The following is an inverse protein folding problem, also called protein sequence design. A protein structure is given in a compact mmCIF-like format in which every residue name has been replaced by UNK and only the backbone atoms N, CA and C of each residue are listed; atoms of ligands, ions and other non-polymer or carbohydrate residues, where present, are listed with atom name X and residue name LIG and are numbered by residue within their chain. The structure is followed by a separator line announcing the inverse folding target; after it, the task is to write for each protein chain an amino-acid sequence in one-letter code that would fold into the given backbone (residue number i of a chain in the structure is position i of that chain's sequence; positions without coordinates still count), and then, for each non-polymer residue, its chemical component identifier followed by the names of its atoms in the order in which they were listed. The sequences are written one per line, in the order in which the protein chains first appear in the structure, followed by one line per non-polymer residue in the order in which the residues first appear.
data_IF_054595569736
#
_entry.id   IF_054595569736
#
_cell.length_a   1.000
_cell.length_b   1.000
_cell.length_c   1.000
_cell.angle_alpha   90.00
_cell.angle_beta   90.00
_cell.angle_gamma   90.00
#
_symmetry.space_group_name_H-M   'P 1'
#
loop_
_entity.id
_entity.type
_entity.pdbx_description
1 polymer ?
#
# COMPACT_ATOMS: atom_id res chain seq x y z
N UNK A 1 8.83 12.22 -2.39
CA UNK A 1 9.67 11.87 -3.09
C UNK A 1 10.87 12.37 -3.94
N UNK A 2 11.73 11.67 -4.92
CA UNK A 2 12.12 12.34 -5.77
C UNK A 2 11.29 13.15 -6.57
N UNK A 3 10.38 12.53 -7.61
CA UNK A 3 9.80 13.30 -8.27
C UNK A 3 9.14 14.40 -7.93
N UNK A 4 8.87 14.39 -7.12
CA UNK A 4 8.27 15.64 -6.50
C UNK A 4 9.30 16.90 -6.06
N UNK A 5 10.71 16.25 -5.53
CA UNK A 5 11.43 17.44 -5.46
C UNK A 5 12.40 18.33 -7.50
N UNK A 6 11.62 17.34 -7.90
CA UNK A 6 12.02 17.34 -9.43
C UNK A 6 11.05 18.53 -9.86
N UNK A 7 9.72 18.23 -9.38
CA UNK A 7 8.60 18.85 -9.80
C UNK A 7 8.60 20.33 -9.33
N UNK A 8 9.56 20.42 -8.13
CA UNK A 8 9.44 21.75 -7.58
C UNK A 8 10.77 22.49 -8.22
N UNK A 9 11.44 21.80 -9.08
CA UNK A 9 12.63 22.00 -9.64
C UNK A 9 14.12 22.36 -9.00
N UNK A 10 13.98 21.74 -7.68
CA UNK A 10 14.88 21.21 -6.49
C UNK A 10 15.65 20.33 -6.58
N UNK A 11 15.62 19.39 -8.27
CA UNK A 11 16.96 18.62 -8.48
C UNK A 11 17.11 19.16 -9.97
N UNK A 12 18.19 19.45 -10.12
CA UNK A 12 18.07 19.84 -11.55
C UNK A 12 19.02 18.98 -12.15
N UNK A 13 18.29 18.59 -13.32
CA UNK A 13 18.74 17.74 -14.76
C UNK A 13 18.95 18.35 -15.95
N UNK A 14 19.97 17.88 -16.76
CA UNK A 14 20.19 18.61 -18.09
C UNK A 14 18.99 18.89 -18.74
N UNK A 15 18.74 20.15 -19.63
CA UNK A 15 18.14 20.26 -20.41
C UNK A 15 17.51 18.92 -20.96
N UNK A 16 16.31 18.79 -21.95
CA UNK A 16 15.85 17.61 -22.83
C UNK A 16 16.32 16.11 -22.06
N UNK A 17 16.92 16.35 -21.29
CA UNK A 17 16.99 14.62 -20.22
C UNK A 17 15.27 13.65 -20.32
N UNK A 18 14.99 12.40 -21.00
CA UNK A 18 13.98 12.20 -21.01
C UNK A 18 14.11 11.58 -19.34
N UNK A 19 12.69 11.54 -18.46
CA UNK A 19 12.43 10.92 -17.50
C UNK A 19 11.23 10.27 -17.35
N UNK A 20 11.28 8.83 -16.45
CA UNK A 20 10.49 8.08 -16.21
C UNK A 20 10.58 8.60 -14.82
N UNK A 21 9.26 8.43 -13.87
CA UNK A 21 9.05 8.69 -12.79
C UNK A 21 8.27 7.34 -12.56
N UNK A 22 8.49 6.23 -11.25
CA UNK A 22 8.42 5.38 -11.36
C UNK A 22 7.64 5.05 -10.01
N UNK A 23 6.18 4.19 -9.35
CA UNK A 23 5.99 4.35 -8.46
C UNK A 23 5.23 5.48 -8.33
N UNK A 24 4.75 6.19 -8.50
CA UNK A 24 4.39 7.59 -7.82
C UNK A 24 3.00 7.64 -7.26
N UNK A 25 2.88 8.30 -6.17
CA UNK A 25 1.79 8.27 -5.37
C UNK A 25 1.05 9.29 -6.02
N UNK A 26 0.09 9.12 -6.77
CA UNK A 26 -1.04 10.29 -7.05
C UNK A 26 -1.18 10.39 -8.31
N UNK A 27 -1.89 11.59 -8.59
CA UNK A 27 -1.97 11.60 -9.97
C UNK A 27 -1.31 12.69 -10.81
N UNK A 28 0.04 12.08 -11.37
CA UNK A 28 1.11 12.51 -11.84
C UNK A 28 0.86 12.87 -13.36
N UNK A 29 -0.13 12.28 -14.00
CA UNK A 29 -0.24 12.89 -15.46
C UNK A 29 -0.60 14.53 -15.09
N UNK A 30 -1.88 14.72 -14.00
CA UNK A 30 -1.80 16.10 -13.41
C UNK A 30 -1.37 17.26 -13.32
N UNK A 31 0.05 16.87 -12.71
CA UNK A 31 1.24 17.46 -12.36
C UNK A 31 2.58 17.66 -13.31
N UNK A 32 2.56 16.95 -14.44
CA UNK A 32 3.56 17.34 -15.22
C UNK A 32 2.97 18.90 -15.94
N UNK A 33 4.51 18.95 -15.92
CA UNK A 33 4.49 20.98 -16.14
C UNK A 33 4.53 20.79 -18.23
N UNK A 34 3.42 21.33 -18.85
CA UNK A 34 3.63 21.08 -20.28
C UNK A 34 4.95 21.52 -20.58
N UNK A 35 4.84 20.32 -21.63
CA UNK A 35 6.47 20.37 -22.46
C UNK A 35 7.41 19.66 -21.60
N UNK A 36 7.00 19.37 -20.55
CA UNK A 36 8.13 18.84 -19.53
C UNK A 36 8.34 17.26 -20.54
N UNK A 37 10.25 17.00 -20.33
CA UNK A 37 10.08 15.67 -21.06
C UNK A 37 10.12 14.22 -19.92
N UNK A 38 8.76 14.61 -19.64
CA UNK A 38 8.50 13.38 -18.18
C UNK A 38 7.19 12.80 -18.77
N UNK A 39 7.36 11.26 -17.95
CA UNK A 39 6.06 10.31 -18.20
C UNK A 39 6.25 9.24 -16.76
N UNK A 40 5.70 8.67 -16.55
CA UNK A 40 5.89 7.89 -15.49
C UNK A 40 4.45 6.56 -15.56
N UNK A 41 4.83 5.82 -14.22
CA UNK A 41 3.67 5.13 -13.46
C UNK A 41 3.29 5.59 -12.13
N UNK A 42 1.81 5.11 -12.13
CA UNK A 42 0.95 5.43 -11.33
C UNK A 42 1.33 4.26 -10.38
N UNK A 43 1.25 4.37 -8.95
CA UNK A 43 0.83 3.48 -8.34
C UNK A 43 -0.29 3.00 -8.26
N UNK A 44 -0.79 1.83 -8.17
CA UNK A 44 -2.15 1.48 -7.94
C UNK A 44 -2.88 2.13 -6.92
N UNK A 45 -4.08 2.42 -6.76
CA UNK A 45 -4.58 2.75 -5.59
C UNK A 45 -5.57 1.84 -4.98
N UNK A 46 -5.26 0.89 -4.04
CA UNK A 46 -5.89 0.23 -3.48
C UNK A 46 -6.63 -0.28 -2.35
N UNK A 47 -6.72 1.24 -1.61
CA UNK A 47 -6.97 1.11 -0.29
C UNK A 47 -8.51 1.03 -0.45
N UNK A 48 -9.52 1.51 -1.06
CA UNK A 48 -11.00 1.20 -1.20
C UNK A 48 -11.22 -0.26 -1.66
N UNK A 49 -10.18 -1.20 -2.29
CA UNK A 49 -10.54 -2.54 -2.18
C UNK A 49 -10.28 -3.47 -0.95
N UNK A 50 -9.01 -3.07 -0.94
CA UNK A 50 -8.73 -3.53 0.63
C UNK A 50 -9.37 -3.31 1.57
N UNK A 51 -9.98 -2.26 2.03
CA UNK A 51 -11.28 -2.03 3.21
C UNK A 51 -12.54 -3.04 2.80
N UNK A 52 -12.55 -3.04 1.62
CA UNK A 52 -14.03 -4.02 0.75
C UNK A 52 -13.40 -5.63 1.55
N UNK A 53 -12.11 -5.80 1.58
CA UNK A 53 -11.92 -6.97 1.67
C UNK A 53 -11.92 -7.19 2.93
N UNK A 54 -11.48 -6.38 4.06
CA UNK A 54 -11.37 -6.78 5.41
C UNK A 54 -12.57 -6.70 5.94
N UNK A 55 -14.07 -6.05 4.97
CA UNK A 55 -15.29 -6.42 5.79
C UNK A 55 -15.85 -7.81 5.10
N UNK A 56 -14.96 -8.13 4.02
CA UNK A 56 -15.49 -9.30 3.59
C UNK A 56 -15.14 -10.33 4.28
N UNK A 57 -13.93 -10.27 4.87
CA UNK A 57 -13.38 -11.26 5.00
C UNK A 57 -13.07 -11.43 6.90
N UNK A 58 -13.98 -10.50 7.54
CA UNK A 58 -14.26 -9.90 8.95
C UNK A 58 -15.57 -9.39 8.70
N UNK A 59 -16.70 -9.92 8.37
CA UNK A 59 -17.94 -9.01 8.49
C UNK A 59 -18.56 -8.38 9.93
N UNK A 60 -17.96 -8.97 11.00
CA UNK A 60 -18.16 -8.71 12.62
C UNK A 60 -17.23 -7.49 12.52
N UNK A 61 -15.91 -6.91 11.75
CA UNK A 61 -15.39 -5.59 12.08
C UNK A 61 -16.33 -4.35 12.34
N UNK A 62 -16.12 -3.69 13.00
CA UNK A 62 -16.59 -2.31 13.76
C UNK A 62 -15.41 -1.24 13.14
N UNK A 63 -14.28 -1.38 13.23
CA UNK A 63 -13.41 -0.67 13.20
C UNK A 63 -12.26 -1.25 12.48
N UNK A 64 -11.67 -0.12 11.40
CA UNK A 64 -10.60 -0.35 10.83
C UNK A 64 -9.15 1.21 11.33
N UNK A 65 -8.48 0.85 11.79
CA UNK A 65 -6.99 1.33 11.58
C UNK A 65 -5.94 1.57 10.85
N UNK A 66 -5.94 2.17 9.86
CA UNK A 66 -4.67 2.65 9.05
C UNK A 66 -3.82 3.13 9.74
N UNK A 67 -2.33 2.58 9.41
CA UNK A 67 -0.96 2.98 9.95
C UNK A 67 -0.05 3.22 8.63
N UNK A 68 -0.24 4.80 8.94
CA UNK A 68 0.73 5.33 7.78
C UNK A 68 2.04 6.43 8.32
N UNK A 69 3.15 6.28 7.57
CA UNK A 69 4.33 6.99 7.85
C UNK A 69 4.20 8.44 7.81
N UNK A 70 4.88 9.27 8.74
CA UNK A 70 5.28 10.65 8.61
C UNK A 70 5.23 11.36 7.12
N UNK A 71 5.67 10.41 6.39
CA UNK A 71 5.76 11.12 5.31
C UNK A 71 4.65 10.71 4.17
N UNK A 72 3.79 10.00 4.72
CA UNK A 72 2.56 9.27 4.15
C UNK A 72 1.62 10.95 4.05
N UNK A 73 1.69 12.03 2.93
CA UNK A 73 1.08 12.92 3.03
C UNK A 73 -0.55 12.67 2.99
N UNK A 74 -1.43 13.66 2.97
CA UNK A 74 -3.00 13.15 3.20
C UNK A 74 -3.22 12.66 1.69
N UNK A 75 -2.11 12.84 0.09
CA UNK A 75 -2.77 12.87 -0.92
C UNK A 75 -3.01 10.98 -0.83
N UNK A 76 -2.19 10.40 0.07
CA UNK A 76 -2.44 8.86 -0.11
C UNK A 76 -3.36 8.35 0.46
N UNK A 77 -3.81 9.00 1.34
CA UNK A 77 -5.17 8.76 2.31
C UNK A 77 -6.43 9.38 1.32
N UNK A 78 -6.37 9.35 0.25
CA UNK A 78 -7.53 9.82 -1.09
C UNK A 78 -7.95 11.13 -0.78
N UNK A 79 -7.64 12.14 -0.02
CA UNK A 79 -8.17 13.59 -0.24
C UNK A 79 -9.61 13.45 -0.16
N UNK A 80 -10.37 13.78 -0.88
CA UNK A 80 -11.70 13.72 -0.36
C UNK A 80 -12.29 12.30 -0.72
N UNK A 81 -11.56 11.37 -1.41
CA UNK A 81 -12.33 10.24 -1.25
C UNK A 81 -12.30 9.13 -0.07
N UNK A 82 -11.49 9.46 0.38
CA UNK A 82 -11.38 8.66 1.56
C UNK A 82 -12.61 8.65 2.57
N UNK A 83 -13.00 10.08 2.60
CA UNK A 83 -13.82 10.37 3.85
C UNK A 83 -15.08 10.31 3.47
N UNK A 84 -15.68 10.04 2.53
CA UNK A 84 -16.90 9.72 1.61
C UNK A 84 -16.98 7.78 0.92
N UNK A 85 -15.89 7.72 0.99
CA UNK A 85 -15.85 6.42 1.18
C UNK A 85 -16.34 5.36 2.37
N UNK A 86 -15.76 6.60 3.74
CA UNK A 86 -16.00 5.82 5.13
C UNK A 86 -17.34 6.24 5.73
N UNK A 87 -17.91 7.51 5.02
CA UNK A 87 -19.88 7.21 5.68
C UNK A 87 -20.28 6.42 4.74
N UNK A 88 -20.20 5.97 3.66
CA UNK A 88 -20.41 4.98 2.86
C UNK A 88 -20.27 3.26 3.79
N UNK A 89 -19.17 3.17 3.87
CA UNK A 89 -18.79 1.71 4.95
C UNK A 89 -19.71 1.94 6.62
N UNK A 90 -19.75 3.03 6.69
CA UNK A 90 -20.30 2.98 8.34
C UNK A 90 -19.54 1.98 9.39
N UNK A 91 -18.35 2.36 9.26
CA UNK A 91 -16.94 1.83 9.93
C UNK A 91 -16.15 2.71 10.61
N UNK A 92 -16.20 2.74 12.02
CA UNK A 92 -15.06 3.60 12.99
C UNK A 92 -13.41 3.25 12.18
N UNK A 93 -13.35 4.71 12.14
CA UNK A 93 -12.39 4.48 10.84
C UNK A 93 -11.32 5.51 11.87
N UNK A 94 -9.89 4.94 11.83
CA UNK A 94 -8.73 5.59 12.52
C UNK A 94 -7.26 5.77 11.75
N UNK A 95 -6.76 6.68 12.11
CA UNK A 95 -5.49 6.74 11.10
C UNK A 95 -4.33 6.91 12.20
N UNK A 96 -3.53 6.08 12.20
CA UNK A 96 -2.03 6.15 13.33
C UNK A 96 -1.08 6.47 12.66
N UNK A 97 -0.94 7.94 12.83
CA UNK A 97 0.14 8.54 11.83
C UNK A 97 2.08 8.73 12.58
N UNK A 98 2.91 8.56 11.78
CA UNK A 98 4.29 8.71 12.21
C UNK A 98 4.81 10.31 12.73
N UNK A 99 3.65 10.97 12.10
CA UNK A 99 3.79 12.56 12.35
C UNK A 99 3.30 12.21 13.79
N UNK A 100 2.46 11.57 14.65
CA UNK A 100 1.52 12.00 15.90
C UNK A 100 1.97 11.33 16.93
N UNK A 101 2.82 9.96 16.63
CA UNK A 101 2.73 8.82 17.11
C UNK A 101 4.50 8.89 17.13
N UNK A 102 5.37 8.30 18.14
CA UNK A 102 6.48 7.11 18.12
C UNK A 102 6.38 5.80 17.41
N UNK A 103 7.46 5.16 17.46
CA UNK A 103 7.15 3.32 17.53
C UNK A 103 6.81 2.83 18.56
N UNK A 104 7.51 3.14 19.96
CA UNK A 104 6.65 2.75 21.24
C UNK A 104 5.16 2.99 21.10
N UNK A 105 5.02 4.51 20.99
CA UNK A 105 3.41 5.26 21.30
C UNK A 105 2.36 4.41 20.04
N UNK A 106 3.12 4.17 18.85
CA UNK A 106 2.16 3.56 18.01
C UNK A 106 1.92 2.00 18.36
N UNK A 107 3.03 1.26 18.70
CA UNK A 107 2.53 0.01 19.53
C UNK A 107 1.99 -0.22 20.67
N UNK A 108 2.13 0.56 21.69
CA UNK A 108 0.52 0.90 22.30
C UNK A 108 -0.57 1.24 22.18
N UNK A 109 -0.99 2.02 21.09
CA UNK A 109 -2.17 2.15 20.93
C UNK A 109 -2.57 0.87 20.07
N UNK A 110 -1.78 0.01 19.48
CA UNK A 110 -2.08 -1.42 18.69
C UNK A 110 -2.44 -1.95 19.89
N UNK A 111 -1.95 -1.87 20.61
CA UNK A 111 -2.14 -3.27 22.03
C UNK A 111 -3.09 -3.07 22.63
N UNK A 112 -3.99 -1.52 22.61
CA UNK A 112 -5.28 -1.60 23.16
C UNK A 112 -6.36 -1.79 21.96
N UNK A 113 -6.11 -1.74 20.62
CA UNK A 113 -7.28 -2.15 19.62
C UNK A 113 -8.20 -3.46 20.08
N UNK A 114 -9.63 -3.21 19.98
CA UNK A 114 -10.59 -4.20 20.13
C UNK A 114 -10.13 -5.30 19.25
N UNK A 115 -10.43 -6.79 19.43
CA UNK A 115 -10.40 -7.98 18.81
C UNK A 115 -10.89 -7.89 17.64
N UNK A 116 -12.04 -7.22 17.20
CA UNK A 116 -12.81 -6.70 16.11
C UNK A 116 -12.57 -5.92 15.09
N UNK A 117 -11.48 -5.35 15.65
CA UNK A 117 -10.32 -3.99 14.49
C UNK A 117 -9.97 -4.88 13.00
N UNK A 118 -10.29 -4.47 12.20
CA UNK A 118 -9.14 -5.10 11.48
C UNK A 118 -8.12 -3.70 10.95
N UNK A 119 -6.97 -4.01 10.71
CA UNK A 119 -5.43 -2.94 11.28
C UNK A 119 -4.60 -2.69 9.00
N UNK A 120 -4.90 -1.70 8.52
CA UNK A 120 -4.07 -1.57 7.32
C UNK A 120 -3.07 -1.18 7.29
N UNK A 121 -2.37 -1.87 6.95
CA UNK A 121 -0.46 -1.14 7.59
C UNK A 121 -0.15 -0.45 6.08
N UNK A 122 0.00 0.77 5.89
CA UNK A 122 0.50 0.72 4.55
C UNK A 122 2.12 1.20 4.67
N UNK A 123 2.76 1.93 6.04
CA UNK A 123 3.94 2.03 5.49
C UNK A 123 4.28 2.59 7.71
N UNK A 124 5.37 2.50 7.90
CA UNK A 124 5.48 3.01 8.87
C UNK A 124 7.08 3.74 8.99
N UNK A 125 7.22 4.90 9.84
CA UNK A 125 8.29 5.68 9.91
C UNK A 125 8.18 6.99 10.48
N UNK A 126 8.16 6.96 11.87
CA UNK A 126 8.04 8.31 12.73
C UNK A 126 8.68 9.67 12.49
N UNK A 127 8.37 10.97 12.33
CA UNK A 127 9.24 11.91 12.29
C UNK A 127 9.12 12.88 13.69
N UNK A 128 8.71 11.86 15.03
CA UNK A 128 9.22 12.25 15.84
C UNK A 128 10.41 11.25 17.04
N UNK A 129 10.79 10.58 15.98
CA UNK A 129 12.55 9.81 16.42
C UNK A 129 13.54 9.91 15.40
N UNK A 130 14.68 10.53 16.40
CA UNK A 130 15.81 10.57 15.52
C UNK A 130 15.97 9.67 15.04
N UNK A 131 16.16 9.05 14.87
CA UNK A 131 16.62 7.20 14.41
C UNK A 131 15.30 6.04 14.18
N UNK A 132 14.20 6.66 13.43
CA UNK A 132 12.64 6.16 13.10
C UNK A 132 12.86 4.66 12.83
N UNK A 133 12.35 3.74 13.61
CA UNK A 133 12.23 2.62 12.63
C UNK A 133 10.90 2.59 11.33
N UNK A 134 11.42 1.59 10.31
CA UNK A 134 11.23 1.73 9.04
C UNK A 134 10.08 0.34 9.12
N UNK A 135 9.07 0.52 8.29
CA UNK A 135 8.27 -0.24 7.92
C UNK A 135 8.25 -1.93 8.18
N UNK A 136 9.95 -2.62 7.74
CA UNK A 136 10.38 -3.73 7.98
C UNK A 136 10.27 -4.48 9.64
N UNK A 137 10.86 -3.26 10.19
CA UNK A 137 11.32 -3.12 11.57
C UNK A 137 9.87 -3.44 12.40
N UNK A 138 9.13 -2.21 12.37
CA UNK A 138 7.84 -1.72 13.22
C UNK A 138 7.01 -3.09 12.84
N UNK A 139 6.48 -3.48 11.29
CA UNK A 139 5.33 -4.71 11.44
C UNK A 139 5.26 -5.69 11.82
N UNK A 140 6.48 -6.24 12.16
CA UNK A 140 6.72 -7.95 13.41
C UNK A 140 6.29 -7.53 14.33
N UNK A 141 6.92 -6.23 14.71
CA UNK A 141 6.24 -5.83 16.81
C UNK A 141 4.65 -5.51 16.58
N UNK A 142 4.15 -5.11 15.69
CA UNK A 142 2.63 -5.06 15.41
C UNK A 142 2.09 -5.91 15.43
N UNK A 143 2.98 -7.15 15.19
CA UNK A 143 1.98 -8.68 14.54
C UNK A 143 1.87 -9.04 15.93
N UNK A 144 3.25 -8.98 16.40
CA UNK A 144 3.48 -9.82 18.16
C UNK A 144 2.64 -9.01 19.10
N UNK A 145 2.14 -7.80 19.01
CA UNK A 145 1.19 -7.20 19.88
C UNK A 145 -0.41 -7.06 19.14
N UNK A 146 -0.86 -7.24 18.17
CA UNK A 146 -2.18 -7.52 17.70
C UNK A 146 -2.52 -8.73 17.06
N UNK A 147 -3.40 -9.60 17.42
CA UNK A 147 -3.90 -10.84 17.25
C UNK A 147 -4.63 -10.76 15.72
N UNK A 148 -5.40 -9.74 15.37
CA UNK A 148 -6.15 -9.67 14.69
C UNK A 148 -5.60 -9.42 12.88
N UNK A 149 -6.81 -9.43 12.22
CA UNK A 149 -6.78 -9.27 10.83
C UNK A 149 -5.29 -7.89 10.14
N UNK A 150 -4.31 -8.26 10.01
CA UNK A 150 -3.47 -6.89 9.25
C UNK A 150 -3.39 -7.25 7.66
N UNK A 151 -3.95 -6.51 6.82
CA UNK A 151 -3.84 -6.02 5.84
C UNK A 151 -2.87 -5.01 5.10
N UNK A 152 -2.26 -5.18 4.31
CA UNK A 152 -0.94 -4.23 3.84
C UNK A 152 -1.83 -4.18 2.25
N UNK A 153 -0.26 -2.71 1.91
CA UNK A 153 -0.65 -2.74 0.60
C UNK A 153 0.57 -3.16 -0.40
N UNK A 154 1.51 -3.64 -0.01
CA UNK A 154 2.62 -4.14 -0.82
C UNK A 154 3.16 -5.21 -0.10
N UNK A 155 3.43 -6.59 -1.22
CA UNK A 155 3.71 -8.01 -1.11
C UNK A 155 4.79 -7.99 -0.44
N UNK A 156 5.67 -7.67 -0.30
CA UNK A 156 7.05 -7.35 0.03
C UNK A 156 6.57 -7.47 2.11
N UNK A 157 5.71 -6.85 2.50
CA UNK A 157 5.22 -7.00 3.90
C UNK A 157 4.35 -8.22 4.11
N UNK A 158 4.12 -9.29 3.43
CA UNK A 158 3.52 -10.32 3.90
C UNK A 158 4.42 -11.84 4.77
N UNK A 159 5.83 -11.25 4.10
CA UNK A 159 6.96 -12.09 5.17
C UNK A 159 6.97 -11.58 6.44
N UNK A 160 6.16 -10.33 7.34
CA UNK A 160 6.35 -9.72 8.19
C UNK A 160 4.78 -9.79 9.09
N UNK A 161 4.04 -10.25 8.58
CA UNK A 161 3.05 -10.51 9.03
C UNK A 161 1.91 -10.03 8.48
N UNK A 162 1.95 -8.93 7.42
CA UNK A 162 0.56 -8.99 7.01
C UNK A 162 -0.06 -10.12 6.38
N UNK A 163 -1.69 -10.47 6.42
CA UNK A 163 -2.43 -10.91 5.35
C UNK A 163 -2.34 -11.11 3.95
N UNK A 164 -1.94 -9.80 3.32
CA UNK A 164 -1.84 -9.29 2.23
C UNK A 164 -2.95 -8.65 2.10
N UNK A 165 -3.51 -8.60 0.84
CA UNK A 165 -4.46 -7.07 0.56
C UNK A 165 -4.34 -7.15 -1.21
N UNK A 166 -5.49 -6.33 -1.81
CA UNK A 166 -5.10 -5.47 -2.93
C UNK A 166 -3.87 -5.11 -2.90
N UNK A 167 -2.71 -5.82 -3.41
CA UNK A 167 -0.92 -5.48 -2.83
C UNK A 167 -0.60 -4.76 -4.77
N UNK A 168 -0.16 -4.03 -4.19
CA UNK A 168 0.80 -3.43 -5.11
C UNK A 168 1.71 -4.64 -5.78
N UNK A 169 1.55 -4.56 -7.42
CA UNK A 169 2.65 -5.76 -7.55
C UNK A 169 4.23 -5.10 -8.09
N UNK A 170 5.17 -5.42 -7.41
CA UNK A 170 6.21 -4.59 -7.71
C UNK A 170 6.99 -5.34 -8.84
N UNK A 171 6.92 -5.93 -9.17
CA UNK A 171 7.37 -6.95 -10.47
C UNK A 171 6.59 -5.97 -11.79
N UNK A 172 5.51 -6.16 -11.79
CA UNK A 172 4.39 -5.35 -12.45
C UNK A 172 4.90 -4.18 -12.66
N UNK A 173 5.46 -3.48 -11.88
CA UNK A 173 5.26 -1.69 -12.00
C UNK A 173 6.93 -1.89 -12.81
N UNK A 174 8.01 -2.66 -12.13
CA UNK A 174 9.35 -3.19 -12.45
C UNK A 174 9.34 -3.21 -14.03
N UNK A 175 8.64 -4.01 -14.35
CA UNK A 175 8.17 -4.89 -16.41
C UNK A 175 7.83 -3.44 -16.59
N UNK A 176 6.80 -3.09 -16.47
CA UNK A 176 6.03 -1.66 -17.22
C UNK A 176 7.28 -0.30 -17.33
N UNK A 177 7.78 0.10 -15.89
CA UNK A 177 9.08 0.56 -16.30
C UNK A 177 10.39 0.43 -17.14
N UNK A 178 10.11 -1.04 -17.42
CA UNK A 178 11.50 -1.60 -18.03
C UNK A 178 11.44 -0.85 -19.62
N UNK A 179 9.39 -1.48 -19.49
CA UNK A 179 9.08 -1.17 -21.14
C UNK A 179 9.14 0.23 -21.51
N UNK A 180 8.67 1.39 -20.95
CA UNK A 180 9.20 2.44 -20.84
C UNK A 180 10.43 3.06 -21.48
N UNK A 181 11.02 2.77 -20.36
CA UNK A 181 12.90 2.77 -20.49
C UNK A 181 13.01 2.76 -21.88
N UNK A 182 12.69 1.09 -22.31
CA UNK A 182 13.36 0.82 -23.87
C UNK A 182 12.76 2.23 -24.64
N UNK A 183 11.76 2.18 -24.98
CA UNK A 183 11.00 3.39 -25.52
C UNK A 183 12.09 4.87 -25.04
N UNK A 184 12.21 5.14 -24.06
CA UNK A 184 12.61 6.11 -23.99
C UNK A 184 14.52 6.46 -24.54
N UNK A 185 14.95 5.58 -24.37
CA UNK A 185 16.45 4.65 -24.77
C UNK A 185 16.30 4.63 -26.29
N UNK A 186 15.14 4.18 -27.00
CA UNK A 186 15.26 4.05 -28.49
C UNK A 186 14.89 5.43 -29.35
N UNK A 187 14.88 6.55 -28.12
CA UNK A 187 14.33 8.09 -29.02
C UNK A 187 12.94 8.55 -29.01
N UNK A 188 12.19 7.82 -28.31
CA UNK A 188 11.22 8.42 -28.39
C UNK A 188 10.76 9.49 -27.25
N UNK A 189 10.54 10.06 -27.12
CA UNK A 189 10.18 11.48 -26.18
C UNK A 189 9.18 11.03 -24.88
N UNK A 190 9.76 11.20 -23.56
CA UNK A 190 8.88 11.02 -22.68
C UNK A 190 7.53 11.74 -22.64
N UNK A 191 7.37 12.92 -22.96
CA UNK A 191 5.81 13.64 -23.16
C UNK A 191 5.26 13.06 -24.11
N UNK A 192 5.44 12.13 -24.99
CA UNK A 192 4.83 11.18 -25.69
C UNK A 192 4.06 10.13 -25.06
N UNK A 193 5.25 9.76 -24.06
CA UNK A 193 4.58 8.18 -23.37
C UNK A 193 2.97 8.64 -22.47
N UNK A 194 2.11 8.24 -22.44
CA UNK A 194 1.04 8.65 -21.82
C UNK A 194 1.66 7.91 -20.26
N UNK A 195 1.22 8.63 -19.64
CA UNK A 195 1.09 8.11 -18.00
C UNK A 195 0.40 6.80 -18.07
N UNK A 196 1.39 5.87 -16.73
CA UNK A 196 0.41 4.80 -16.45
C UNK A 196 -0.20 4.59 -15.59
N UNK A 197 -0.94 3.81 -15.20
CA UNK A 197 -1.46 3.07 -13.99
C UNK A 197 -1.01 1.83 -14.04
N UNK A 198 0.01 1.61 -12.83
CA UNK A 198 0.30 0.39 -12.66
C UNK A 198 -0.75 -0.82 -11.87
N UNK A 199 -0.50 -1.96 -12.22
CA UNK A 199 -1.29 -2.95 -11.40
C UNK A 199 -1.59 -2.92 -10.09
N UNK A 200 -2.48 -4.01 -9.13
CA UNK A 200 -2.33 -4.93 -8.68
C UNK A 200 -3.03 -6.35 -8.58
N UNK A 201 -2.52 -6.68 -7.42
CA UNK A 201 -3.02 -8.00 -7.26
C UNK A 201 -3.73 -8.52 -5.86
N UNK A 202 -4.65 -9.12 -6.23
CA UNK A 202 -5.32 -9.67 -4.60
C UNK A 202 -4.24 -10.89 -4.24
N UNK A 203 -3.48 -10.39 -3.27
CA UNK A 203 -2.54 -11.85 -2.83
C UNK A 203 -3.14 -12.28 -1.27
N UNK A 204 -3.09 -13.14 -1.00
CA UNK A 204 -3.60 -13.11 0.64
C UNK A 204 -2.65 -14.98 0.97
N UNK A 205 -2.05 -14.27 2.31
CA UNK A 205 -1.51 -15.50 2.89
C UNK A 205 -2.41 -16.03 4.16
N UNK A 206 -2.19 -17.74 3.30
CA UNK A 206 -3.08 -17.97 4.44
C UNK A 206 -2.97 -18.45 5.48
N UNK A 207 -1.70 -18.54 6.21
CA UNK A 207 -1.48 -18.63 7.79
C UNK A 207 -1.43 -17.40 8.66
N UNK A 208 -1.62 -16.67 8.31
CA UNK A 208 -2.18 -14.89 8.62
C UNK A 208 -3.33 -14.85 8.52
N UNK A 209 -4.06 -15.28 7.64
CA UNK A 209 -5.53 -15.28 7.75
C UNK A 209 -6.11 -16.17 8.56
N UNK A 210 -5.63 -17.38 8.48
CA UNK A 210 -6.22 -18.92 10.03
C UNK A 210 -5.22 -18.14 11.47
N UNK A 211 -4.30 -17.57 11.57
CA UNK A 211 -3.88 -16.62 12.84
C UNK A 211 -4.58 -15.97 12.93
N UNK A 212 -5.46 -14.88 12.20
CA UNK A 212 -6.01 -13.45 12.33
C UNK A 212 -7.83 -13.96 12.56
N UNK A 213 -8.13 -15.51 12.44
CA UNK A 213 -9.68 -16.00 12.59
C UNK A 213 -10.33 -15.81 11.54
N UNK A 214 -9.47 -15.52 10.06
CA UNK A 214 -10.71 -16.03 9.18
C UNK A 214 -11.32 -16.80 8.74
N UNK A 215 -12.17 -16.98 8.53
CA UNK A 215 -13.08 -18.04 7.50
C UNK A 215 -12.54 -18.18 6.28
N UNK A 216 -11.80 -18.87 5.14
CA UNK A 216 -11.51 -19.51 4.48
C UNK A 216 -12.27 -19.39 3.10
N UNK A 217 -13.21 -19.84 3.66
CA UNK A 217 -14.71 -19.59 3.13
C UNK A 217 -15.08 -18.14 2.21
N UNK A 218 -14.45 -17.58 3.23
CA UNK A 218 -14.93 -15.80 3.08
C UNK A 218 -13.58 -15.15 2.03
N UNK A 219 -12.55 -15.88 1.97
CA UNK A 219 -11.56 -15.80 0.77
C UNK A 219 -12.07 -15.25 -1.06
N UNK A 220 -11.84 -14.16 -1.22
CA UNK A 220 -12.34 -14.08 -2.62
C UNK A 220 -11.92 -15.64 -4.10
N UNK A 221 -12.51 -16.18 -4.75
CA UNK A 221 -12.16 -17.02 -5.51
C UNK A 221 -10.99 -16.74 -6.56
N UNK A 222 -11.23 -15.20 -6.36
CA UNK A 222 -10.27 -14.95 -7.48
C UNK A 222 -8.93 -14.30 -6.88
N UNK A 223 -8.31 -14.46 -5.46
CA UNK A 223 -7.32 -14.17 -4.58
C UNK A 223 -6.50 -15.58 -4.89
N UNK A 224 -5.47 -14.49 -5.18
CA UNK A 224 -3.84 -15.93 -4.96
C UNK A 224 -3.65 -16.12 -3.61
N UNK A 225 -3.62 -16.95 -3.22
CA UNK A 225 -3.24 -17.25 -1.87
C UNK A 225 -1.86 -18.17 -1.85
N UNK A 226 -1.19 -17.53 -0.90
CA UNK A 226 0.24 -17.84 -0.55
C UNK A 226 0.32 -19.04 0.44
N UNK A 227 1.75 -19.53 0.39
CA UNK A 227 2.08 -20.43 1.76
C UNK A 227 1.19 -21.53 2.03
N UNK A 228 0.16 -21.93 1.35
CA UNK A 228 -0.67 -22.69 1.34
C UNK A 228 -0.06 -24.43 2.11
N UNK A 229 -0.74 -24.84 3.14
CA UNK A 229 0.13 -25.87 3.71
C UNK A 229 -0.27 -27.15 2.94
N UNK A 230 1.00 -27.96 2.59
CA UNK A 230 1.08 -28.73 2.23
C UNK A 230 -0.22 -30.38 2.27
N UNK A 231 -1.26 -30.18 1.93
CA UNK A 231 -2.17 -31.30 2.56
C UNK A 231 -3.84 -30.46 2.36
N UNK A 232 -3.74 -29.37 2.17
CA UNK A 232 -5.20 -28.38 1.37
C UNK A 232 -5.50 -28.96 0.56
N UNK A 233 -4.84 -29.06 -0.79
CA UNK A 233 -5.55 -29.90 -1.89
C UNK A 233 -6.25 -30.94 -1.38
N UNK A 234 -6.26 -31.66 -0.77
CA UNK A 234 -6.58 -33.29 -0.02
C UNK A 234 -8.07 -32.58 0.18
N UNK A 235 -8.67 -31.48 0.93
CA UNK A 235 -9.67 -31.15 1.82
C UNK A 235 -10.66 -30.94 0.83
N UNK A 236 -10.53 -30.25 -0.59
CA UNK A 236 -11.58 -29.51 -1.23
C UNK A 236 -11.30 -29.79 -2.77
N UNK A 237 -11.23 -31.45 -2.48
CA UNK A 237 -11.60 -32.63 -4.30
C UNK A 237 -12.89 -32.71 -3.94
#
# INVERSE_FOLDING_TARGET
AATDLFLAGELPVPAGTPLLASSYNGPLAERIPAGMNLTGIETARTLPETIALGRRLKPEVRSMVVVVDASADGRFLGGDELPELLKKLRTDFRVLRGSDYTTDELLEQISALPENTVLLFHSWASSREEEPENSYTALPQIRQRFSGLILGRFDCYMQFGSAGGHVVDGEMQGRQAGAVALRLLAGERASGIPVQKGGSLLLLDEPELVRSGVQLEKVPPDATLLNVPPGFLIRYR
#
